data_IF_809210128134
#
_entry.id   IF_809210128134
#
_cell.length_a   1.000
_cell.length_b   1.000
_cell.length_c   1.000
_cell.angle_alpha   90.00
_cell.angle_beta   90.00
_cell.angle_gamma   90.00
#
_symmetry.space_group_name_H-M   'P 1'
#
loop_
_entity.id
_entity.type
_entity.pdbx_description
1 polymer ?
#
# COMPACT_ATOMS: atom_id res chain seq x y z
N UNK A 1 -22.29 11.54 40.25
CA UNK A 1 -22.44 10.23 39.67
C UNK A 1 -22.06 9.89 38.55
N UNK A 2 -21.02 9.06 37.90
CA UNK A 2 -19.90 9.37 37.49
C UNK A 2 -19.91 9.28 35.60
N UNK A 3 -19.94 10.68 35.02
CA UNK A 3 -19.32 10.26 33.40
C UNK A 3 -18.28 9.44 33.21
N UNK A 4 -18.28 7.73 32.32
CA UNK A 4 -17.16 7.03 32.26
C UNK A 4 -16.98 7.95 30.51
N UNK A 5 -15.46 8.83 31.42
CA UNK A 5 -14.74 9.26 30.05
C UNK A 5 -14.26 7.71 29.25
N UNK A 6 -14.00 7.43 28.60
CA UNK A 6 -13.61 6.44 27.26
C UNK A 6 -11.71 6.86 27.28
N UNK A 7 -11.62 6.02 27.65
CA UNK A 7 -9.83 5.89 27.74
C UNK A 7 -9.53 5.96 26.62
N UNK A 8 -9.11 7.12 25.59
CA UNK A 8 -8.66 7.14 24.30
C UNK A 8 -7.23 6.16 23.88
N UNK A 9 -6.95 6.11 25.05
CA UNK A 9 -5.79 5.51 25.02
C UNK A 9 -5.57 3.65 25.35
N UNK A 10 -6.54 3.13 25.07
CA UNK A 10 -6.77 1.56 25.56
C UNK A 10 -5.99 0.80 24.28
N UNK A 11 -6.03 1.42 23.37
CA UNK A 11 -5.20 0.40 22.12
C UNK A 11 -4.23 1.21 21.27
N UNK A 12 -3.22 0.36 21.02
CA UNK A 12 -2.53 1.49 20.11
C UNK A 12 -1.34 0.33 19.25
N UNK A 13 -0.38 0.91 18.07
CA UNK A 13 -0.10 -0.23 17.32
C UNK A 13 0.56 -1.25 18.47
N UNK A 14 1.67 -0.74 19.78
CA UNK A 14 2.10 -1.67 20.37
C UNK A 14 1.34 -2.28 21.37
N UNK A 15 -0.16 -1.85 21.85
CA UNK A 15 -0.94 -2.76 22.12
C UNK A 15 -1.84 -3.57 21.84
N UNK A 16 -1.64 -3.87 20.32
CA UNK A 16 -2.60 -4.39 19.49
C UNK A 16 -3.87 -4.31 19.31
N UNK A 17 -4.45 -4.60 18.16
CA UNK A 17 -5.78 -4.00 17.81
C UNK A 17 -6.91 -5.02 18.48
N UNK A 18 -8.09 -5.51 18.82
CA UNK A 18 -8.98 -6.28 18.95
C UNK A 18 -9.16 -6.94 17.51
N UNK A 19 -8.54 -6.70 16.78
CA UNK A 19 -8.85 -7.49 15.59
C UNK A 19 -7.50 -8.32 15.65
N UNK A 20 -6.82 -7.89 16.34
CA UNK A 20 -5.50 -8.88 16.07
C UNK A 20 -5.36 -10.03 16.48
N UNK A 21 -4.70 -10.99 16.19
CA UNK A 21 -4.41 -12.42 17.22
C UNK A 21 -3.80 -12.27 18.43
N UNK A 22 -4.67 -12.93 19.65
CA UNK A 22 -4.09 -12.40 20.98
C UNK A 22 -2.49 -13.21 21.21
N UNK A 23 -1.76 -13.99 20.33
CA UNK A 23 -1.12 -14.07 21.01
C UNK A 23 0.23 -13.62 19.85
N UNK A 24 -0.24 -12.57 19.24
CA UNK A 24 1.03 -11.69 18.72
C UNK A 24 1.21 -10.57 19.46
N UNK A 25 0.09 -10.01 20.48
CA UNK A 25 0.29 -8.80 21.16
C UNK A 25 1.80 -8.74 21.74
N UNK A 26 2.23 -9.87 22.12
CA UNK A 26 3.05 -9.92 23.03
C UNK A 26 4.52 -9.33 22.71
N UNK A 27 4.56 -9.70 21.22
CA UNK A 27 6.11 -9.71 19.88
C UNK A 27 5.62 -8.14 19.28
N UNK A 28 4.67 -7.57 19.43
CA UNK A 28 4.62 -6.16 18.60
C UNK A 28 5.74 -5.26 19.14
N UNK A 29 6.75 -4.75 18.04
CA UNK A 29 7.44 -3.70 18.62
C UNK A 29 7.27 -2.73 17.17
N UNK A 30 7.60 -1.63 17.56
CA UNK A 30 7.95 -0.33 16.57
C UNK A 30 8.89 -0.33 16.25
N UNK A 31 9.44 0.06 15.02
CA UNK A 31 10.75 0.89 14.78
C UNK A 31 9.73 2.30 13.87
N UNK A 32 11.15 3.50 14.17
CA UNK A 32 11.02 4.75 13.01
C UNK A 32 11.65 4.45 12.28
N UNK A 33 11.23 4.34 11.22
CA UNK A 33 11.47 4.06 9.84
C UNK A 33 11.74 5.77 9.02
N UNK A 34 12.71 5.72 8.42
CA UNK A 34 12.90 7.39 7.28
C UNK A 34 12.64 6.80 5.70
N UNK A 35 11.41 6.86 5.42
CA UNK A 35 11.24 6.31 4.14
C UNK A 35 12.52 7.45 3.26
N UNK A 36 12.49 6.30 2.05
CA UNK A 36 13.17 7.57 1.14
C UNK A 36 12.66 7.17 -0.48
N UNK A 37 13.22 7.58 -1.72
CA UNK A 37 12.48 7.75 -2.96
C UNK A 37 12.41 9.11 -3.48
N UNK A 38 12.38 10.22 -2.80
CA UNK A 38 11.94 11.51 -3.45
C UNK A 38 12.91 11.58 -4.49
N UNK A 39 12.27 11.80 -5.73
CA UNK A 39 12.94 12.45 -6.73
C UNK A 39 13.65 14.14 -6.76
N UNK A 40 14.76 14.53 -7.07
CA UNK A 40 15.74 15.73 -7.12
C UNK A 40 16.40 15.47 -8.21
N UNK A 41 17.16 17.02 -8.40
CA UNK A 41 17.78 17.46 -9.26
C UNK A 41 19.43 17.65 -8.98
N UNK A 42 20.03 17.42 -9.71
CA UNK A 42 21.55 17.65 -9.78
C UNK A 42 21.35 19.03 -10.16
N UNK A 43 22.33 19.59 -9.63
CA UNK A 43 22.60 21.87 -10.42
C UNK A 43 22.83 21.21 -11.90
N UNK A 44 23.56 20.22 -12.65
CA UNK A 44 23.89 19.98 -13.70
C UNK A 44 21.96 19.84 -14.88
N UNK A 45 21.31 19.28 -13.75
CA UNK A 45 19.37 19.21 -14.20
C UNK A 45 19.52 17.73 -14.59
N UNK A 46 20.36 16.86 -14.79
CA UNK A 46 20.24 15.36 -14.72
C UNK A 46 19.09 15.11 -12.89
N UNK A 47 17.59 14.22 -13.30
CA UNK A 47 17.03 13.87 -12.11
C UNK A 47 17.85 12.39 -11.10
N UNK A 48 17.64 12.35 -9.78
CA UNK A 48 18.53 11.51 -9.16
C UNK A 48 16.69 10.69 -8.46
N UNK A 49 16.71 9.56 -7.80
CA UNK A 49 16.33 9.15 -6.60
C UNK A 49 17.05 9.23 -5.22
N UNK A 50 16.49 10.06 -4.20
CA UNK A 50 16.84 10.23 -3.60
C UNK A 50 17.07 8.88 -2.50
N UNK A 51 18.33 8.66 -1.65
CA UNK A 51 18.95 7.32 -1.12
C UNK A 51 19.62 7.48 -0.23
N UNK A 52 19.51 6.70 1.18
CA UNK A 52 20.67 6.67 2.04
C UNK A 52 21.48 5.76 2.04
N UNK A 53 22.95 5.96 1.75
CA UNK A 53 23.89 5.33 1.68
C UNK A 53 23.83 4.31 3.24
N UNK A 54 24.10 2.86 3.10
CA UNK A 54 24.17 2.05 4.03
C UNK A 54 23.16 1.52 4.30
N UNK A 55 21.36 2.09 3.55
CA UNK A 55 20.33 1.52 4.04
C UNK A 55 19.61 0.48 3.25
N UNK A 56 19.07 -0.41 3.09
CA UNK A 56 18.52 -1.07 1.84
C UNK A 56 17.52 -0.47 1.31
N UNK A 57 17.96 -1.00 -0.19
CA UNK A 57 17.54 -0.71 -1.29
C UNK A 57 16.70 -1.64 -1.77
N UNK A 58 15.09 -1.16 -2.43
CA UNK A 58 13.68 -2.12 -2.85
C UNK A 58 13.51 -1.72 -4.19
N UNK A 59 14.48 -0.77 -4.80
CA UNK A 59 14.38 -0.76 -6.65
C UNK A 59 15.50 0.23 -6.80
N UNK A 60 15.61 -0.16 -7.97
CA UNK A 60 17.15 0.20 -8.97
C UNK A 60 17.24 -1.04 -9.86
N UNK A 61 18.02 -0.78 -10.91
CA UNK A 61 18.71 -1.68 -11.82
C UNK A 61 18.59 -3.27 -10.41
N UNK A 62 18.59 -4.25 -11.20
CA UNK A 62 18.45 -5.33 -11.10
C UNK A 62 20.05 -5.81 -10.08
N UNK A 63 20.00 -6.05 -8.67
CA UNK A 63 21.19 -6.44 -7.88
C UNK A 63 20.97 -7.30 -7.05
N UNK A 64 21.81 -8.17 -6.66
CA UNK A 64 21.81 -9.01 -5.33
C UNK A 64 21.25 -8.61 -4.00
N UNK A 65 21.99 -7.05 -3.82
CA UNK A 65 21.88 -6.51 -2.80
C UNK A 65 20.23 -5.81 -2.83
N UNK A 66 19.73 -5.75 -3.91
CA UNK A 66 18.34 -5.58 -3.75
C UNK A 66 17.65 -6.87 -3.44
N UNK A 67 18.01 -7.76 -4.16
CA UNK A 67 17.00 -9.17 -4.00
C UNK A 67 17.19 -9.83 -2.56
N UNK A 68 18.17 -9.66 -1.96
CA UNK A 68 18.43 -9.71 -0.28
C UNK A 68 17.62 -9.26 0.57
N UNK A 69 17.52 -7.68 0.21
CA UNK A 69 16.60 -6.72 0.90
C UNK A 69 15.05 -7.25 0.87
N UNK A 70 14.56 -7.58 -0.55
CA UNK A 70 13.19 -7.70 -0.54
C UNK A 70 13.33 -9.37 0.29
N UNK A 71 13.78 -10.31 0.00
CA UNK A 71 14.32 -11.67 0.55
C UNK A 71 14.01 -11.63 2.31
N UNK A 72 14.47 -10.39 2.53
CA UNK A 72 15.04 -10.03 4.22
C UNK A 72 13.40 -9.61 4.73
N UNK A 73 12.89 -8.90 3.65
CA UNK A 73 11.46 -8.14 4.42
C UNK A 73 10.12 -9.06 3.86
N UNK A 74 10.12 -9.72 3.35
CA UNK A 74 9.35 -11.20 2.74
C UNK A 74 9.75 -12.54 3.85
N UNK A 75 10.48 -12.01 4.48
CA UNK A 75 10.49 -13.23 5.19
C UNK A 75 9.88 -13.78 5.93
N UNK A 76 8.80 -14.77 6.16
CA UNK A 76 8.22 -16.06 6.75
C UNK A 76 6.66 -14.96 6.14
N UNK A 77 6.83 -14.63 4.60
CA UNK A 77 5.40 -14.46 4.01
C UNK A 77 4.29 -15.36 3.98
N UNK A 78 4.31 -16.65 4.29
CA UNK A 78 3.91 -17.98 3.90
C UNK A 78 3.67 -18.42 5.04
N UNK A 79 2.41 -18.60 5.23
CA UNK A 79 1.88 -19.87 6.18
C UNK A 79 1.14 -20.78 5.75
N UNK A 80 1.45 -21.93 5.96
CA UNK A 80 1.07 -23.49 5.80
C UNK A 80 -0.29 -23.96 6.65
N UNK A 81 -1.47 -23.81 6.06
CA UNK A 81 -2.96 -24.19 6.70
C UNK A 81 -2.28 -25.68 6.57
N UNK A 82 -2.85 -26.48 7.43
CA UNK A 82 -2.90 -27.95 7.54
C UNK A 82 -3.91 -28.74 8.22
N UNK A 83 -4.27 -29.56 7.26
CA UNK A 83 -5.74 -30.69 7.79
C UNK A 83 -7.00 -29.70 7.65
N UNK A 84 -8.07 -29.66 8.66
CA UNK A 84 -9.43 -29.46 9.13
C UNK A 84 -8.72 -27.59 9.13
N UNK A 85 -7.81 -27.03 9.23
CA UNK A 85 -8.10 -25.64 9.29
C UNK A 85 -7.59 -25.18 7.92
N UNK A 86 -7.61 -25.80 7.07
CA UNK A 86 -7.31 -25.37 5.55
C UNK A 86 -8.82 -25.95 4.77
N UNK A 87 -9.80 -26.36 5.47
CA UNK A 87 -11.21 -26.71 4.56
C UNK A 87 -11.84 -25.64 3.61
N UNK A 88 -11.87 -24.23 4.10
CA UNK A 88 -11.96 -23.22 3.51
C UNK A 88 -11.59 -22.71 2.60
N UNK A 89 -10.10 -23.46 2.04
CA UNK A 89 -9.02 -22.93 1.80
C UNK A 89 -8.93 -23.39 -0.04
N UNK A 90 -9.87 -25.15 -0.17
CA UNK A 90 -9.66 -25.62 -1.17
C UNK A 90 -10.30 -24.88 -2.15
N UNK A 91 -9.60 -24.94 -3.25
CA UNK A 91 -9.92 -24.43 -4.87
C UNK A 91 -9.62 -22.66 -4.94
N UNK A 92 -9.19 -22.29 -3.49
CA UNK A 92 -9.34 -20.39 -3.11
C UNK A 92 -7.34 -20.29 -3.01
N UNK A 93 -6.55 -21.16 -2.93
CA UNK A 93 -5.35 -20.82 -3.01
C UNK A 93 -4.64 -21.93 -3.22
N UNK A 94 -3.41 -22.16 -3.58
CA UNK A 94 -2.45 -22.94 -4.30
C UNK A 94 -2.23 -24.08 -3.25
N UNK A 95 -1.95 -25.51 -3.17
CA UNK A 95 -2.01 -26.78 -2.45
C UNK A 95 -0.33 -26.90 -2.75
N UNK A 96 0.52 -27.30 -1.91
CA UNK A 96 1.60 -27.60 -1.78
C UNK A 96 1.85 -29.09 -2.11
N UNK A 97 3.02 -30.26 -2.45
CA UNK A 97 3.20 -31.08 -3.07
C UNK A 97 2.90 -31.94 -1.36
N UNK A 98 2.90 -31.81 -0.10
CA UNK A 98 2.62 -32.18 1.23
C UNK A 98 0.93 -32.03 1.75
N UNK A 99 0.10 -31.41 0.71
CA UNK A 99 -1.11 -31.41 0.91
C UNK A 99 -1.57 -29.83 1.52
N UNK A 100 -1.01 -29.00 2.35
CA UNK A 100 -0.69 -27.74 2.61
C UNK A 100 -1.27 -26.80 1.71
N UNK A 101 -2.07 -25.70 2.10
CA UNK A 101 -3.01 -24.35 1.53
C UNK A 101 -1.78 -23.35 2.16
N UNK A 102 -1.51 -22.62 0.94
CA UNK A 102 -0.20 -21.48 1.00
C UNK A 102 -1.36 -20.18 1.41
N UNK A 103 -1.03 -19.61 2.81
CA UNK A 103 -1.61 -18.22 2.97
C UNK A 103 -0.57 -17.53 3.14
N UNK A 104 -0.94 -15.82 2.78
CA UNK A 104 0.00 -14.65 3.48
C UNK A 104 -0.84 -13.41 3.94
N UNK A 105 -0.54 -12.88 5.09
CA UNK A 105 -0.88 -11.56 5.29
C UNK A 105 -1.33 -10.52 4.23
N UNK A 106 -2.52 -10.19 4.50
CA UNK A 106 -2.75 -9.43 3.60
C UNK A 106 -1.07 -8.20 2.79
N UNK A 107 -0.69 -7.80 4.09
CA UNK A 107 0.57 -7.06 4.28
C UNK A 107 1.68 -7.63 3.18
N UNK A 108 1.85 -9.19 3.86
CA UNK A 108 3.06 -9.62 2.81
C UNK A 108 2.17 -9.64 0.94
N UNK A 109 1.62 -10.36 1.40
CA UNK A 109 0.71 -10.43 -0.32
C UNK A 109 0.79 -8.94 -0.77
N UNK A 110 0.44 -8.17 -0.77
CA UNK A 110 0.87 -6.59 -0.74
C UNK A 110 2.18 -6.69 -1.64
N UNK A 111 3.00 -6.35 -0.51
CA UNK A 111 4.43 -6.72 -0.39
C UNK A 111 5.50 -7.48 -1.50
N UNK A 112 4.79 -8.94 -1.46
CA UNK A 112 5.22 -9.79 -3.03
C UNK A 112 4.79 -9.21 -4.09
N UNK A 113 3.25 -8.46 -3.87
CA UNK A 113 2.87 -8.50 -5.71
C UNK A 113 3.78 -6.84 -5.89
N UNK A 114 4.00 -6.27 -5.10
CA UNK A 114 5.06 -4.67 -5.18
C UNK A 114 6.38 -5.67 -6.11
N UNK A 115 7.10 -6.31 -5.20
CA UNK A 115 8.20 -7.22 -5.95
C UNK A 115 8.22 -7.85 -7.22
N UNK A 116 6.81 -8.66 -7.00
CA UNK A 116 6.98 -9.62 -8.37
C UNK A 116 6.67 -8.63 -9.96
N UNK A 117 5.98 -7.45 -9.73
CA UNK A 117 6.42 -6.13 -10.65
C UNK A 117 7.43 -5.05 -10.78
N UNK A 118 8.25 -5.46 -9.50
CA UNK A 118 9.29 -4.76 -9.75
C UNK A 118 10.35 -5.94 -10.51
N UNK A 119 10.60 -7.52 -10.83
CA UNK A 119 11.28 -7.83 -11.25
C UNK A 119 10.58 -8.30 -12.78
N UNK A 120 9.27 -7.95 -13.11
CA UNK A 120 8.90 -7.92 -14.09
C UNK A 120 9.28 -6.71 -15.30
N UNK A 121 9.82 -5.80 -14.47
CA UNK A 121 10.44 -4.60 -15.78
C UNK A 121 11.91 -4.87 -15.90
N UNK A 122 12.66 -6.24 -15.31
CA UNK A 122 13.85 -6.86 -15.90
C UNK A 122 14.31 -8.42 -16.04
N UNK A 123 13.10 -8.60 -17.53
CA UNK A 123 12.79 -9.84 -17.29
C UNK A 123 14.33 -11.01 -18.40
N UNK A 124 15.28 -9.76 -18.76
CA UNK A 124 16.41 -10.38 -19.15
C UNK A 124 17.69 -10.77 -17.77
N UNK A 125 17.30 -10.12 -16.95
CA UNK A 125 17.73 -10.83 -15.16
C UNK A 125 16.98 -11.38 -14.62
N UNK A 126 15.55 -11.23 -14.74
CA UNK A 126 14.79 -12.16 -13.53
C UNK A 126 14.31 -13.41 -14.66
N UNK A 127 15.11 -14.57 -14.89
CA UNK A 127 13.82 -15.06 -15.64
C UNK A 127 13.11 -15.94 -15.00
N UNK A 128 11.82 -16.00 -15.61
CA UNK A 128 10.80 -16.70 -15.19
C UNK A 128 10.90 -18.52 -15.46
N UNK A 129 10.37 -18.83 -14.29
CA UNK A 129 10.44 -20.22 -14.71
C UNK A 129 9.22 -20.98 -15.13
N UNK A 130 8.19 -19.82 -15.31
CA UNK A 130 6.61 -20.34 -15.37
C UNK A 130 6.92 -19.60 -16.54
N UNK A 131 5.51 -20.57 -17.38
CA UNK A 131 5.43 -19.94 -18.85
C UNK A 131 5.16 -18.33 -19.35
N UNK A 132 5.16 -18.07 -20.47
CA UNK A 132 4.86 -16.51 -20.73
C UNK A 132 3.41 -16.01 -20.06
N UNK A 133 2.38 -16.77 -20.23
CA UNK A 133 0.72 -16.67 -20.04
C UNK A 133 0.66 -16.35 -18.49
N UNK A 134 1.65 -17.67 -17.89
CA UNK A 134 1.17 -17.64 -16.76
C UNK A 134 1.61 -16.43 -15.52
N UNK A 135 3.05 -15.99 -16.20
CA UNK A 135 3.97 -14.91 -15.46
C UNK A 135 3.09 -13.40 -15.91
N UNK A 136 2.57 -13.50 -16.91
CA UNK A 136 1.73 -12.32 -17.37
C UNK A 136 0.53 -12.20 -16.45
N UNK A 137 0.00 -13.51 -16.34
CA UNK A 137 -1.70 -13.46 -15.42
C UNK A 137 -1.11 -12.92 -14.15
N UNK A 138 0.11 -13.34 -13.44
CA UNK A 138 0.42 -13.18 -12.18
C UNK A 138 0.89 -11.83 -12.07
N UNK A 139 1.72 -11.00 -12.97
CA UNK A 139 1.42 -9.78 -12.94
C UNK A 139 0.15 -8.84 -12.80
N UNK A 140 -0.32 -8.98 -13.99
CA UNK A 140 -1.59 -8.66 -14.20
C UNK A 140 -2.97 -8.45 -12.82
N UNK A 141 -2.50 -9.57 -12.05
CA UNK A 141 -3.48 -10.02 -10.73
C UNK A 141 -2.34 -9.21 -9.67
N UNK A 142 -1.29 -9.05 -9.47
CA UNK A 142 -0.28 -8.79 -8.70
C UNK A 142 -0.72 -7.02 -8.72
N UNK A 143 -0.81 -6.51 -9.98
CA UNK A 143 -1.17 -4.82 -10.15
C UNK A 143 -2.79 -4.88 -9.97
N UNK A 144 -3.20 -5.12 -10.54
CA UNK A 144 -5.10 -5.04 -9.78
C UNK A 144 -4.88 -5.36 -8.52
N UNK A 145 -4.41 -6.26 -7.67
CA UNK A 145 -4.57 -5.91 -6.25
C UNK A 145 -3.67 -4.92 -5.69
N UNK A 146 -2.81 -4.30 -6.14
CA UNK A 146 -2.08 -3.27 -5.64
C UNK A 146 -3.18 -1.86 -5.84
N UNK A 147 -3.43 -1.62 -7.10
CA UNK A 147 -4.39 -0.67 -7.16
C UNK A 147 -5.79 -0.84 -6.01
N UNK A 148 -6.23 -1.99 -5.52
CA UNK A 148 -6.85 -1.62 -4.77
C UNK A 148 -7.26 -1.48 -3.58
N UNK A 149 -5.97 -2.02 -3.07
CA UNK A 149 -5.05 -2.15 -1.69
C UNK A 149 -5.14 -0.67 -1.79
N UNK A 150 -4.38 0.28 -2.67
CA UNK A 150 -4.15 1.82 -2.46
C UNK A 150 -5.95 2.62 -2.44
N UNK A 151 -6.52 2.11 -3.06
CA UNK A 151 -7.61 2.94 -3.45
C UNK A 151 -8.72 3.03 -1.96
N UNK A 152 -8.18 1.62 -1.63
CA UNK A 152 -8.41 1.22 -0.30
C UNK A 152 -7.81 2.02 1.54
N UNK A 153 -6.49 2.06 0.58
CA UNK A 153 -5.74 3.20 2.13
C UNK A 153 -5.55 4.50 1.90
N UNK A 154 -5.70 5.02 0.34
CA UNK A 154 -6.01 6.21 0.23
C UNK A 154 -7.34 6.87 0.39
N UNK A 155 -8.07 6.25 1.28
CA UNK A 155 -9.31 6.77 1.29
C UNK A 155 -9.18 7.42 2.94
N UNK A 156 -8.43 7.10 3.25
CA UNK A 156 -7.65 7.37 4.77
C UNK A 156 -6.69 8.72 4.80
N UNK A 157 -6.54 9.41 3.82
CA UNK A 157 -5.24 10.40 3.72
C UNK A 157 -6.14 11.20 3.57
N UNK A 158 -6.42 11.81 5.10
CA UNK A 158 -6.39 13.68 5.18
C UNK A 158 -5.38 14.32 5.45
N UNK A 159 -4.82 15.58 4.17
CA UNK A 159 -4.27 16.02 4.36
C UNK A 159 -4.42 17.65 5.24
N UNK A 160 -4.30 16.98 6.83
CA UNK A 160 -4.49 18.24 7.84
C UNK A 160 -3.65 19.34 7.72
N UNK A 161 -4.10 20.03 6.80
CA UNK A 161 -3.43 21.42 7.20
C UNK A 161 -4.99 22.78 7.23
N UNK A 162 -6.10 22.33 7.89
CA UNK A 162 -7.39 22.70 8.10
C UNK A 162 -7.70 22.22 9.73
N UNK A 163 -7.59 23.45 10.79
CA UNK A 163 -7.85 23.91 11.62
C UNK A 163 -9.25 23.47 12.31
N UNK A 164 -9.52 22.29 12.76
CA UNK A 164 -11.29 22.09 13.46
C UNK A 164 -12.20 21.91 12.55
N UNK A 165 -12.78 21.04 12.64
CA UNK A 165 -13.95 19.93 13.18
C UNK A 165 -14.38 18.70 12.36
N UNK A 166 -14.81 17.94 13.76
CA UNK A 166 -15.70 16.96 13.31
C UNK A 166 -15.69 16.06 11.91
N UNK A 167 -15.24 14.38 12.90
CA UNK A 167 -14.49 13.30 11.77
C UNK A 167 -15.54 12.20 12.44
N UNK A 168 -17.04 12.48 11.84
CA UNK A 168 -17.86 10.82 12.42
C UNK A 168 -16.76 10.10 11.69
N UNK A 169 -16.57 8.89 12.12
CA UNK A 169 -16.45 7.61 12.30
C UNK A 169 -18.17 6.75 11.26
N UNK A 170 -17.12 5.94 9.81
CA UNK A 170 -18.48 5.46 9.04
C UNK A 170 -17.42 4.60 8.74
N UNK A 171 -18.41 3.10 9.07
CA UNK A 171 -18.15 1.61 8.47
C UNK A 171 -17.94 1.10 7.15
N UNK A 172 -17.12 0.48 6.23
CA UNK A 172 -16.52 0.32 5.43
C UNK A 172 -16.53 -0.86 5.07
N UNK A 173 -17.81 -0.72 3.73
CA UNK A 173 -17.67 -2.35 2.98
C UNK A 173 -18.41 -1.82 1.54
N UNK A 174 -19.23 -0.57 1.70
CA UNK A 174 -19.82 -0.24 0.15
C UNK A 174 -19.19 1.08 -0.05
N UNK A 175 -18.66 1.78 0.64
CA UNK A 175 -18.63 3.48 -0.09
C UNK A 175 -17.24 3.67 0.07
N UNK A 176 -16.64 3.34 -0.92
CA UNK A 176 -15.09 3.34 -1.27
C UNK A 176 -14.79 3.57 -2.37
N UNK A 177 -16.05 3.33 -3.17
CA UNK A 177 -16.32 3.44 -4.81
C UNK A 177 -16.95 4.90 -5.00
N UNK A 178 -18.08 4.81 -4.35
CA UNK A 178 -18.77 6.18 -4.02
C UNK A 178 -18.18 7.12 -3.83
N UNK A 179 -17.36 7.37 -2.77
CA UNK A 179 -16.29 8.14 -2.17
C UNK A 179 -15.47 8.46 -3.24
N UNK A 180 -14.89 8.04 -4.34
CA UNK A 180 -13.70 8.26 -5.27
C UNK A 180 -14.80 9.49 -6.38
N UNK A 181 -16.01 8.28 -6.88
CA UNK A 181 -16.75 9.23 -7.51
C UNK A 181 -17.05 10.89 -7.33
N UNK A 182 -17.39 10.97 -5.74
CA UNK A 182 -17.59 12.30 -5.73
C UNK A 182 -16.38 13.11 -5.46
N UNK A 183 -15.64 12.63 -4.69
CA UNK A 183 -14.11 13.37 -4.88
C UNK A 183 -13.47 14.35 -6.12
N UNK A 184 -13.69 12.85 -7.28
CA UNK A 184 -13.56 13.06 -8.80
C UNK A 184 -14.28 14.27 -9.24
N UNK A 185 -15.59 14.10 -8.72
CA UNK A 185 -16.36 15.66 -9.00
C UNK A 185 -16.16 16.78 -8.22
N UNK A 186 -16.15 16.79 -7.16
CA UNK A 186 -15.74 17.84 -6.57
C UNK A 186 -14.35 18.51 -6.41
N UNK A 187 -13.36 17.74 -6.96
CA UNK A 187 -11.85 18.16 -7.90
C UNK A 187 -11.97 18.88 -9.19
N UNK A 188 -13.18 17.94 -10.24
CA UNK A 188 -13.79 18.68 -10.91
C UNK A 188 -14.19 20.18 -10.72
N UNK A 189 -15.08 20.14 -10.51
CA UNK A 189 -16.05 21.48 -9.96
C UNK A 189 -15.23 22.51 -9.61
N UNK A 190 -14.06 22.46 -8.34
CA UNK A 190 -13.33 22.97 -8.12
C UNK A 190 -12.15 23.73 -9.46
N UNK A 191 -11.60 22.97 -10.75
CA UNK A 191 -11.04 23.36 -11.94
C UNK A 191 -11.75 23.62 -12.40
N UNK A 192 -13.17 24.22 -12.47
CA UNK A 192 -14.03 24.72 -13.03
C UNK A 192 -14.27 26.26 -12.67
N UNK A 193 -13.99 25.99 -11.47
CA UNK A 193 -14.37 27.52 -10.78
C UNK A 193 -13.13 28.22 -10.92
N UNK A 194 -11.78 27.39 -10.97
CA UNK A 194 -10.52 28.15 -11.08
C UNK A 194 -10.74 29.12 -12.65
N UNK A 195 -11.09 28.11 -13.57
CA UNK A 195 -11.33 28.85 -14.87
C UNK A 195 -12.21 30.03 -15.26
N UNK A 196 -13.29 29.92 -14.40
CA UNK A 196 -13.89 31.47 -14.31
C UNK A 196 -13.65 32.35 -13.85
N UNK A 197 -12.61 32.61 -12.81
CA UNK A 197 -11.96 33.28 -12.00
C UNK A 197 -10.96 34.22 -12.62
N UNK A 198 -10.57 33.61 -13.78
CA UNK A 198 -9.56 35.10 -15.08
C UNK A 198 -10.53 36.34 -14.78
N UNK A 199 -9.46 36.96 -14.25
CA UNK A 199 -9.55 38.15 -14.25
C UNK A 199 -9.84 39.28 -15.39
N UNK A 200 -11.57 39.75 -15.85
CA UNK A 200 -11.12 40.32 -16.95
C UNK A 200 -10.67 41.97 -16.87
N UNK A 201 -10.36 41.45 -18.55
CA UNK A 201 -8.91 42.83 -19.02
C UNK A 201 -10.00 44.03 -18.60
N UNK A 202 -9.46 44.91 -17.83
CA UNK A 202 -10.43 46.72 -17.69
C UNK A 202 -9.39 46.64 -19.20
N UNK A 203 -10.42 47.21 -20.23
CA UNK A 203 -10.01 48.13 -21.58
C UNK A 203 -10.62 49.57 -20.85
N UNK A 204 -9.23 50.29 -20.67
CA UNK A 204 -9.21 51.47 -20.50
C UNK A 204 -10.07 52.45 -21.41
N UNK A 205 -10.83 53.41 -20.88
CA UNK A 205 -11.79 54.25 -22.29
C UNK A 205 -10.47 55.50 -22.26
N UNK A 206 -10.53 56.16 -23.29
CA UNK A 206 -10.04 57.42 -24.89
C UNK A 206 -9.80 58.04 -23.74
#
# INVERSE_FOLDING_TARGET
MNYLRADKSAHGFLKGFPTELDPIKGVLASETVRFTGGLHFYKNGSLYREVIEGQPQYVGPPSPEIDAAWKSLLKGQYMNLVGNEASSMVGHTWKDDHGNYEVALDVMHTLHCVNKVRMALDPDYYKEEESPRIHRMHVDHCLDYLRQTVQYVGIVEFDKDVSDEEVEEVNMTGDAVGKLEKVTEYLRCRRRQRKTKQPLKRSSPD
#
